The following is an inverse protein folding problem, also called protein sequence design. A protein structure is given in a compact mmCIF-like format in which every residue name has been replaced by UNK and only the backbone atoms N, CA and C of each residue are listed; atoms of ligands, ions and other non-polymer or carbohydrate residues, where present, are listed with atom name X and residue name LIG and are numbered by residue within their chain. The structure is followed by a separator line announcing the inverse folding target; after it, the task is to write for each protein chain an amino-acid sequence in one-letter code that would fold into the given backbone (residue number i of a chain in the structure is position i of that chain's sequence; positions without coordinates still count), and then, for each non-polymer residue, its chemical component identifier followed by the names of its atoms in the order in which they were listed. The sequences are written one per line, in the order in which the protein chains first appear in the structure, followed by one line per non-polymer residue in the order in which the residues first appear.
data_IF_362110226291
#
_entry.id   IF_362110226291
#
_cell.length_a   1.000
_cell.length_b   1.000
_cell.length_c   1.000
_cell.angle_alpha   90.00
_cell.angle_beta   90.00
_cell.angle_gamma   90.00
#
_symmetry.space_group_name_H-M   'P 1'
#
loop_
_entity.id
_entity.type
_entity.pdbx_description
1 polymer ?
#
# COMPACT_ATOMS: atom_id res chain seq x y z
N UNK A 1 -10.92 25.62 -21.97
CA UNK A 1 -12.00 24.62 -21.88
C UNK A 1 -11.79 22.89 -21.16
N UNK A 2 -12.31 22.76 -20.62
CA UNK A 2 -11.70 21.19 -19.68
C UNK A 2 -12.37 20.48 -20.45
N UNK A 3 -11.08 19.27 -20.89
CA UNK A 3 -11.51 18.21 -21.45
C UNK A 3 -11.37 17.13 -20.63
N UNK A 4 -12.71 17.00 -19.97
CA UNK A 4 -12.59 15.87 -19.39
C UNK A 4 -12.81 14.04 -20.38
N UNK A 5 -11.75 13.33 -19.97
CA UNK A 5 -11.29 12.35 -20.73
C UNK A 5 -12.50 11.09 -19.67
N UNK A 6 -13.10 10.48 -20.28
CA UNK A 6 -14.02 9.37 -19.61
C UNK A 6 -12.78 8.56 -19.12
N UNK A 7 -13.01 7.72 -17.66
CA UNK A 7 -12.04 6.26 -17.77
C UNK A 7 -11.90 5.56 -18.76
N UNK A 8 -13.00 5.38 -19.46
CA UNK A 8 -13.33 4.33 -20.51
C UNK A 8 -12.79 4.41 -21.65
N UNK A 9 -12.10 5.91 -22.42
CA UNK A 9 -11.49 6.43 -23.38
C UNK A 9 -9.81 6.77 -22.48
N UNK A 10 -9.70 6.41 -21.74
CA UNK A 10 -8.08 6.66 -21.26
C UNK A 10 -7.41 5.74 -22.21
N UNK A 11 -6.21 6.85 -22.49
CA UNK A 11 -5.26 6.01 -23.70
C UNK A 11 -4.19 4.70 -22.65
N UNK A 12 -4.33 3.44 -22.91
CA UNK A 12 -3.46 2.68 -22.09
C UNK A 12 -2.49 2.23 -23.41
N UNK A 13 -1.18 2.24 -23.20
CA UNK A 13 -0.07 1.34 -23.77
C UNK A 13 0.90 0.83 -22.94
N UNK A 14 1.66 0.21 -23.33
CA UNK A 14 2.91 -0.73 -22.78
C UNK A 14 3.63 0.46 -22.87
N UNK A 15 3.93 0.88 -24.10
CA UNK A 15 5.20 1.83 -24.51
C UNK A 15 4.96 3.64 -23.30
N UNK A 16 4.12 3.94 -23.24
CA UNK A 16 3.48 5.12 -23.21
C UNK A 16 2.75 5.41 -21.85
N UNK A 17 2.78 6.20 -21.05
CA UNK A 17 2.28 6.64 -19.78
C UNK A 17 1.21 7.95 -20.22
N UNK A 18 0.29 7.57 -20.27
CA UNK A 18 -0.58 9.47 -21.10
C UNK A 18 -0.78 10.05 -19.70
N UNK A 19 -0.29 11.48 -19.66
CA UNK A 19 -0.14 11.97 -18.78
C UNK A 19 -1.47 13.63 -18.36
N UNK A 20 -2.02 13.51 -19.82
CA UNK A 20 -2.95 14.67 -19.72
C UNK A 20 -3.15 14.86 -21.25
N UNK A 21 -3.77 16.46 -21.40
CA UNK A 21 -3.63 16.97 -22.95
C UNK A 21 -2.79 18.48 -22.37
N UNK A 22 -1.64 18.42 -23.09
CA UNK A 22 -0.98 19.95 -22.76
C UNK A 22 -0.64 20.42 -24.39
N UNK A 23 0.79 21.55 -24.09
CA UNK A 23 1.14 21.66 -24.99
C UNK A 23 3.00 21.61 -24.68
N UNK A 24 3.87 21.94 -25.48
CA UNK A 24 4.87 22.21 -25.38
C UNK A 24 5.37 23.55 -24.99
N UNK A 25 5.95 24.19 -23.52
CA UNK A 25 6.03 25.20 -23.52
C UNK A 25 7.56 25.75 -24.24
N UNK A 26 7.37 26.85 -24.84
CA UNK A 26 8.13 27.57 -25.83
C UNK A 26 8.71 28.96 -25.37
N UNK A 27 9.45 29.69 -25.80
CA UNK A 27 9.76 31.45 -25.78
C UNK A 27 8.56 31.99 -25.61
N UNK A 28 7.50 31.80 -26.55
CA UNK A 28 6.51 32.46 -27.32
C UNK A 28 5.34 32.38 -25.76
N UNK A 29 5.79 31.06 -25.44
CA UNK A 29 4.80 30.81 -23.87
C UNK A 29 5.29 32.02 -22.89
N UNK A 30 6.20 31.93 -22.61
CA UNK A 30 6.94 33.08 -21.85
C UNK A 30 6.82 34.22 -21.99
N UNK A 31 6.92 34.83 -23.30
CA UNK A 31 6.16 36.26 -23.72
C UNK A 31 5.23 36.35 -23.28
N UNK A 32 4.17 35.11 -23.93
CA UNK A 32 2.99 35.53 -23.35
C UNK A 32 2.78 35.77 -21.77
N UNK A 33 3.38 35.00 -21.05
CA UNK A 33 3.34 34.85 -19.67
C UNK A 33 3.70 36.38 -19.15
N UNK A 34 4.93 36.79 -19.15
CA UNK A 34 5.08 38.12 -19.08
C UNK A 34 4.52 39.82 -19.42
N UNK A 35 3.72 39.18 -20.64
CA UNK A 35 3.18 40.33 -21.35
C UNK A 35 1.34 40.24 -20.19
N UNK A 36 0.90 39.30 -19.91
CA UNK A 36 -0.34 38.96 -19.16
C UNK A 36 0.31 39.69 -18.24
N UNK A 37 1.43 39.76 -17.47
CA UNK A 37 1.82 39.86 -16.18
C UNK A 37 1.88 41.20 -15.67
N UNK A 38 1.97 42.10 -16.87
CA UNK A 38 1.96 43.87 -17.10
C UNK A 38 0.81 44.48 -16.91
N UNK A 39 0.96 45.80 -15.78
CA UNK A 39 -0.03 46.17 -15.57
C UNK A 39 -0.71 46.51 -16.68
N UNK A 40 -0.92 47.28 -17.79
CA UNK A 40 -1.73 47.51 -19.45
C UNK A 40 -2.44 46.15 -20.04
N UNK A 41 -1.76 44.94 -19.54
CA UNK A 41 -2.94 43.85 -20.03
C UNK A 41 -3.65 43.28 -19.00
N UNK A 42 -4.08 44.28 -17.86
CA UNK A 42 -5.48 43.57 -17.06
C UNK A 42 -6.73 43.85 -17.83
N UNK A 43 -6.86 44.79 -18.33
CA UNK A 43 -8.04 44.86 -18.97
C UNK A 43 -8.35 43.64 -19.93
N UNK A 44 -7.24 43.33 -20.61
CA UNK A 44 -7.19 41.82 -21.38
C UNK A 44 -7.92 40.51 -20.80
N UNK A 45 -6.87 40.40 -19.85
CA UNK A 45 -7.03 39.36 -19.28
C UNK A 45 -8.10 39.05 -18.13
N UNK A 46 -8.42 40.32 -18.01
CA UNK A 46 -10.05 40.18 -16.96
C UNK A 46 -11.22 40.53 -17.84
N UNK A 47 -12.25 39.58 -17.43
CA UNK A 47 -13.19 39.78 -17.74
C UNK A 47 -14.02 41.42 -17.71
N UNK A 48 -14.77 41.51 -18.53
CA UNK A 48 -15.11 43.17 -18.18
C UNK A 48 -16.68 43.02 -17.04
N UNK A 49 -16.71 44.01 -16.22
CA UNK A 49 -17.80 44.05 -15.31
C UNK A 49 -18.97 43.68 -15.31
N UNK A 50 -19.70 43.76 -16.60
CA UNK A 50 -20.63 43.35 -16.86
C UNK A 50 -20.68 41.49 -17.53
N UNK A 51 -19.70 41.49 -17.96
CA UNK A 51 -19.38 40.22 -18.10
C UNK A 51 -19.41 38.62 -16.70
N UNK A 52 -18.48 39.76 -15.94
CA UNK A 52 -18.44 39.18 -14.68
C UNK A 52 -20.09 38.72 -13.78
N UNK A 53 -20.78 40.09 -14.36
CA UNK A 53 -22.19 40.08 -13.31
C UNK A 53 -22.79 38.39 -13.81
N UNK A 54 -22.81 38.94 -14.93
CA UNK A 54 -23.88 38.00 -15.85
C UNK A 54 -23.32 36.37 -15.34
N UNK A 55 -21.68 35.80 -15.47
CA UNK A 55 -21.62 34.98 -15.10
C UNK A 55 -21.50 34.07 -13.60
N UNK A 56 -21.22 35.61 -12.99
CA UNK A 56 -21.42 35.04 -11.16
C UNK A 56 -23.15 34.81 -11.28
N UNK A 57 -23.87 35.61 -11.44
CA UNK A 57 -25.91 34.89 -11.47
C UNK A 57 -25.91 33.76 -12.27
N UNK A 58 -24.89 33.13 -13.84
CA UNK A 58 -25.10 31.96 -13.97
C UNK A 58 -24.61 30.64 -13.29
N UNK A 59 -23.35 31.44 -12.31
CA UNK A 59 -22.85 30.39 -11.30
C UNK A 59 -23.86 30.20 -9.73
N UNK A 60 -24.53 31.06 -9.25
CA UNK A 60 -25.62 31.55 -8.40
C UNK A 60 -26.79 30.15 -9.29
N UNK A 61 -27.25 30.65 -10.08
CA UNK A 61 -28.41 29.85 -10.54
C UNK A 61 -27.91 28.05 -10.94
N UNK A 62 -26.49 27.58 -11.00
CA UNK A 62 -26.16 26.34 -11.02
C UNK A 62 -25.82 25.72 -9.89
N UNK A 63 -25.61 26.66 -8.75
CA UNK A 63 -25.70 25.96 -7.23
C UNK A 63 -27.02 25.91 -6.64
N UNK A 64 -28.23 27.07 -6.84
CA UNK A 64 -29.25 26.57 -6.47
C UNK A 64 -30.21 25.81 -7.26
N UNK A 65 -29.68 24.95 -8.41
CA UNK A 65 -30.49 23.80 -9.17
C UNK A 65 -30.04 22.55 -8.79
N UNK A 66 -28.97 22.39 -8.20
CA UNK A 66 -28.23 21.78 -7.77
C UNK A 66 -29.39 21.37 -5.85
N UNK A 67 -29.80 21.80 -5.86
CA UNK A 67 -30.78 21.74 -4.37
C UNK A 67 -31.81 20.67 -4.48
N UNK A 68 -31.83 19.81 -3.44
CA UNK A 68 -33.08 18.86 -3.95
C UNK A 68 -34.59 19.76 -3.80
N UNK A 69 -34.55 20.75 -3.43
CA UNK A 69 -35.94 21.16 -3.68
C UNK A 69 -35.70 22.85 -4.47
N UNK A 70 -35.30 22.61 -5.61
CA UNK A 70 -34.91 23.83 -6.45
C UNK A 70 -36.44 23.76 -6.97
N UNK A 71 -37.13 24.42 -7.11
CA UNK A 71 -38.00 24.86 -8.35
C UNK A 71 -37.73 24.46 -9.97
N UNK A 72 -38.63 24.14 -10.52
CA UNK A 72 -38.66 24.01 -11.96
C UNK A 72 -38.13 25.16 -13.27
N UNK A 73 -38.45 26.06 -12.34
CA UNK A 73 -37.68 27.45 -12.93
C UNK A 73 -36.49 27.47 -12.88
N UNK A 74 -35.53 27.26 -11.64
CA UNK A 74 -34.31 27.06 -11.39
C UNK A 74 -33.50 26.43 -11.91
N UNK A 75 -34.16 24.88 -11.75
CA UNK A 75 -33.78 23.99 -12.76
C UNK A 75 -33.17 24.34 -13.96
N UNK A 76 -33.83 24.87 -14.95
CA UNK A 76 -34.21 25.12 -16.24
C UNK A 76 -33.08 26.42 -16.53
N UNK A 77 -33.48 27.24 -15.29
CA UNK A 77 -31.94 28.68 -15.59
C UNK A 77 -30.85 28.08 -15.53
N UNK A 78 -30.61 27.24 -14.06
CA UNK A 78 -28.95 26.05 -14.33
C UNK A 78 -28.78 25.29 -15.32
N UNK A 79 -29.55 24.81 -15.94
CA UNK A 79 -29.10 24.18 -17.19
C UNK A 79 -28.68 24.90 -18.45
N UNK A 80 -29.41 25.84 -18.43
CA UNK A 80 -29.23 27.04 -19.43
C UNK A 80 -27.83 27.54 -19.31
N UNK A 81 -27.47 27.92 -17.79
CA UNK A 81 -26.09 28.29 -17.69
C UNK A 81 -25.30 27.27 -17.45
N UNK A 82 -25.48 26.44 -17.49
CA UNK A 82 -24.66 25.16 -17.74
C UNK A 82 -24.48 24.72 -19.15
N UNK A 83 -24.95 25.43 -19.95
CA UNK A 83 -24.74 25.06 -21.59
C UNK A 83 -23.24 25.69 -22.24
N UNK A 84 -22.32 25.01 -21.97
CA UNK A 84 -21.05 24.76 -22.50
C UNK A 84 -21.07 25.26 -23.86
N UNK A 85 -21.47 26.59 -24.08
CA UNK A 85 -21.17 27.58 -25.64
C UNK A 85 -20.67 28.62 -24.93
N UNK A 86 -19.72 29.29 -26.44
CA UNK A 86 -19.37 30.68 -26.33
C UNK A 86 -20.41 31.85 -26.41
N UNK A 87 -20.96 31.57 -26.34
CA UNK A 87 -22.27 32.51 -26.92
C UNK A 87 -23.18 32.75 -25.76
N UNK A 88 -23.29 31.72 -24.90
CA UNK A 88 -23.85 31.83 -23.71
C UNK A 88 -23.03 32.75 -22.48
N UNK A 89 -23.47 33.69 -22.36
CA UNK A 89 -23.01 35.03 -21.22
C UNK A 89 -23.15 34.72 -19.77
N UNK A 90 -24.26 33.67 -19.64
CA UNK A 90 -24.40 32.93 -18.24
C UNK A 90 -23.51 32.00 -17.57
N UNK A 91 -22.92 31.49 -18.95
CA UNK A 91 -21.68 30.03 -18.69
C UNK A 91 -20.98 30.36 -17.53
N UNK A 92 -21.01 29.54 -16.64
CA UNK A 92 -20.09 30.02 -15.14
C UNK A 92 -18.27 29.61 -15.45
N UNK A 93 -16.83 29.91 -15.68
CA UNK A 93 -16.11 29.68 -15.46
C UNK A 93 -15.87 28.49 -14.47
N UNK A 94 -15.19 27.66 -14.88
CA UNK A 94 -15.33 26.03 -13.94
C UNK A 94 -13.30 26.95 -13.11
N UNK A 95 -13.64 26.53 -12.24
CA UNK A 95 -12.57 26.53 -10.88
C UNK A 95 -12.02 25.53 -11.28
N UNK A 96 -10.62 26.24 -12.23
CA UNK A 96 -9.74 25.20 -12.37
C UNK A 96 -8.23 24.99 -11.41
N UNK A 97 -8.91 26.41 -10.34
CA UNK A 97 -7.53 26.46 -9.37
C UNK A 97 -6.69 27.24 -9.88
N UNK A 98 -5.37 27.39 -9.31
CA UNK A 98 -3.92 28.37 -9.79
C UNK A 98 -3.75 29.39 -9.76
N UNK A 99 -3.08 29.96 -11.03
CA UNK A 99 -3.17 31.18 -11.09
C UNK A 99 -3.74 32.00 -12.35
N UNK A 100 -4.59 32.46 -12.54
CA UNK A 100 -5.68 32.99 -13.59
C UNK A 100 -4.43 33.52 -15.16
N UNK A 101 -3.49 33.82 -14.90
CA UNK A 101 -2.64 34.51 -15.72
C UNK A 101 -2.02 33.73 -16.22
N UNK A 102 -2.14 31.77 -15.58
CA UNK A 102 -1.15 31.01 -16.83
C UNK A 102 -2.29 30.42 -17.54
N UNK A 103 -3.47 30.42 -17.36
CA UNK A 103 -4.64 29.93 -18.14
C UNK A 103 -4.81 30.52 -19.53
N UNK A 104 -4.38 31.79 -19.72
CA UNK A 104 -4.35 32.29 -20.93
C UNK A 104 -2.99 32.34 -21.65
N UNK A 105 -2.13 31.59 -21.40
CA UNK A 105 -0.71 31.60 -21.92
C UNK A 105 -0.59 30.20 -22.96
N UNK A 106 -1.42 29.11 -22.65
CA UNK A 106 -1.44 28.26 -23.33
C UNK A 106 -1.37 27.95 -24.66
N UNK A 107 -1.45 27.04 -25.74
CA UNK A 107 -1.91 26.88 -27.25
C UNK A 107 -3.30 26.35 -27.07
N UNK A 108 -4.05 27.09 -27.83
CA UNK A 108 -5.95 26.53 -28.18
C UNK A 108 -5.78 25.17 -28.49
N UNK A 109 -4.84 24.82 -28.78
CA UNK A 109 -4.72 22.91 -29.41
C UNK A 109 -4.43 22.68 -28.47
N UNK A 110 -4.49 21.75 -27.38
CA UNK A 110 -3.37 20.39 -27.05
C UNK A 110 -3.54 19.50 -27.47
N UNK A 111 -2.37 18.66 -27.34
CA UNK A 111 -1.80 17.25 -27.70
C UNK A 111 -1.62 16.50 -26.39
N UNK A 112 -1.90 15.21 -26.86
CA UNK A 112 -1.63 14.16 -25.54
C UNK A 112 0.01 13.85 -25.22
N UNK A 113 -0.43 14.67 -24.30
CA UNK A 113 1.11 14.17 -23.48
C UNK A 113 1.39 13.21 -22.86
N UNK A 114 2.77 12.29 -23.05
CA UNK A 114 2.73 10.95 -22.11
C UNK A 114 4.25 11.07 -21.85
N UNK A 115 4.99 10.11 -21.52
CA UNK A 115 6.00 9.97 -20.97
C UNK A 115 6.37 8.07 -21.51
N UNK A 116 7.59 7.81 -21.77
CA UNK A 116 8.02 6.47 -22.11
C UNK A 116 7.68 5.58 -20.68
N UNK A 117 7.28 4.97 -20.54
CA UNK A 117 7.24 3.77 -19.77
C UNK A 117 8.63 3.44 -18.83
N UNK A 118 9.95 3.54 -19.80
CA UNK A 118 10.94 3.30 -19.70
C UNK A 118 11.97 4.19 -18.39
N UNK A 119 10.97 5.76 -18.76
CA UNK A 119 11.46 7.20 -17.70
C UNK A 119 11.17 6.09 -16.11
N UNK A 120 9.89 5.64 -16.26
CA UNK A 120 9.48 5.52 -14.77
C UNK A 120 10.35 4.62 -14.14
N UNK A 121 11.38 3.93 -14.68
CA UNK A 121 12.39 3.34 -13.67
C UNK A 121 13.32 3.81 -12.46
N UNK A 122 13.49 5.27 -12.95
CA UNK A 122 14.08 5.99 -12.48
C UNK A 122 13.12 7.13 -11.24
N UNK A 123 12.05 6.39 -10.91
CA UNK A 123 11.07 7.08 -10.08
C UNK A 123 10.22 8.25 -10.19
N UNK A 124 9.14 8.58 -9.74
CA UNK A 124 8.78 9.57 -10.03
C UNK A 124 8.43 10.25 -8.71
N UNK A 125 8.22 11.34 -8.42
CA UNK A 125 7.96 12.20 -7.36
C UNK A 125 6.64 13.02 -7.73
N UNK A 126 5.47 13.08 -7.43
CA UNK A 126 4.33 14.57 -7.10
C UNK A 126 4.14 15.32 -6.16
N UNK A 127 4.64 16.36 -6.29
CA UNK A 127 4.22 17.56 -5.17
C UNK A 127 3.37 18.59 -5.29
N UNK A 128 2.99 19.05 -4.77
CA UNK A 128 1.79 19.93 -4.43
C UNK A 128 0.92 20.02 -3.27
N UNK A 129 0.33 20.97 -2.79
CA UNK A 129 -0.22 21.18 -2.06
C UNK A 129 -1.84 20.41 -1.96
N UNK A 130 -2.63 20.76 -0.85
CA UNK A 130 -3.73 20.10 -0.95
C UNK A 130 -4.57 20.60 -1.94
N UNK A 131 -5.80 19.56 -2.31
CA UNK A 131 -6.45 19.92 -3.67
C UNK A 131 -6.35 20.24 -4.92
N UNK A 132 -5.17 20.17 -5.21
CA UNK A 132 -4.46 20.39 -6.29
C UNK A 132 -4.13 18.74 -7.28
N UNK A 133 -4.61 17.75 -7.06
CA UNK A 133 -5.20 16.73 -7.83
C UNK A 133 -4.61 15.88 -8.00
N UNK A 134 -3.38 15.75 -6.92
CA UNK A 134 -2.38 15.18 -7.38
C UNK A 134 -3.14 13.24 -7.15
N UNK A 135 -3.78 12.64 -6.26
CA UNK A 135 -4.69 11.86 -5.54
C UNK A 135 -4.98 11.62 -7.28
N UNK A 136 -5.97 12.35 -7.98
CA UNK A 136 -6.65 12.35 -9.68
C UNK A 136 -5.05 11.92 -10.50
N UNK A 137 -4.60 12.49 -10.23
CA UNK A 137 -3.03 12.48 -10.76
C UNK A 137 -2.46 10.68 -10.75
N UNK A 138 -2.64 10.18 -9.78
CA UNK A 138 -2.44 8.89 -9.02
C UNK A 138 -3.56 7.62 -9.71
N UNK A 139 -4.62 8.01 -9.33
CA UNK A 139 -5.38 7.33 -10.24
C UNK A 139 -5.98 7.03 -11.90
N UNK A 140 -5.50 8.07 -12.25
CA UNK A 140 -4.80 8.46 -13.87
C UNK A 140 -3.96 7.38 -14.14
N UNK A 141 -2.55 7.43 -13.54
CA UNK A 141 -1.73 6.23 -13.84
C UNK A 141 -1.76 4.87 -13.49
N UNK A 142 -2.36 4.84 -12.21
CA UNK A 142 -2.96 3.09 -12.06
C UNK A 142 -3.84 2.96 -12.45
N UNK A 143 -4.90 3.21 -12.73
CA UNK A 143 -5.54 2.95 -14.05
C UNK A 143 -4.83 2.60 -15.26
N UNK A 144 -3.81 2.87 -16.01
CA UNK A 144 -3.38 2.73 -17.03
C UNK A 144 -2.36 1.61 -17.04
N UNK A 145 -1.79 1.64 -15.63
CA UNK A 145 -1.10 0.21 -15.37
C UNK A 145 -2.06 -1.21 -14.74
N UNK A 146 -3.22 -1.02 -14.02
CA UNK A 146 -4.51 -2.07 -14.04
C UNK A 146 -4.58 -2.57 -15.59
N UNK A 147 -5.15 -1.85 -16.82
CA UNK A 147 -5.56 -1.76 -17.71
C UNK A 147 -4.24 -2.59 -18.73
N UNK A 148 -3.51 -2.25 -18.51
CA UNK A 148 -2.15 -2.43 -19.00
C UNK A 148 -1.95 -4.29 -18.52
N UNK A 149 -2.01 -4.69 -17.33
CA UNK A 149 -1.91 -5.93 -17.00
C UNK A 149 -1.07 -6.04 -15.92
N UNK A 150 -0.78 -4.83 -15.72
CA UNK A 150 0.95 -4.74 -14.69
C UNK A 150 0.24 -4.85 -13.56
N UNK A 151 1.13 -5.07 -12.08
CA UNK A 151 1.04 -5.24 -10.61
C UNK A 151 1.38 -3.73 -10.38
N UNK A 152 0.09 -3.77 -9.57
CA UNK A 152 0.14 -1.96 -8.98
C UNK A 152 -0.06 -2.66 -7.59
N UNK A 153 0.66 -1.94 -6.73
CA UNK A 153 0.72 -1.73 -5.30
C UNK A 153 0.50 -0.28 -5.76
N UNK A 154 -0.81 -0.08 -4.42
CA UNK A 154 -0.97 1.39 -3.93
C UNK A 154 -0.61 1.68 -2.40
N UNK A 155 0.27 2.12 -1.60
CA UNK A 155 0.29 2.44 -0.31
C UNK A 155 -0.23 3.97 -0.03
N UNK A 156 -1.86 3.70 0.67
CA UNK A 156 -2.40 4.88 0.98
C UNK A 156 -2.42 4.87 2.22
N UNK A 157 -1.60 5.82 3.10
CA UNK A 157 -1.84 6.03 4.73
C UNK A 157 -2.76 6.98 5.25
N UNK A 158 -3.72 7.68 4.28
CA UNK A 158 -4.82 8.40 4.47
C UNK A 158 -5.88 7.74 4.21
N UNK A 159 -5.77 6.70 4.01
CA UNK A 159 -7.38 5.97 3.74
C UNK A 159 -8.27 6.32 2.61
N UNK A 160 -8.32 7.05 1.38
CA UNK A 160 -8.65 7.73 0.65
C UNK A 160 -9.61 6.76 0.40
N UNK A 161 -11.28 6.74 0.40
CA UNK A 161 -12.32 5.80 0.36
C UNK A 161 -12.46 5.95 -1.65
N UNK A 162 -12.19 7.04 -2.33
CA UNK A 162 -12.27 7.30 -3.24
C UNK A 162 -11.10 6.62 -4.33
N UNK A 163 -10.18 6.76 -4.19
CA UNK A 163 -8.94 6.37 -4.50
C UNK A 163 -9.00 4.47 -4.49
N UNK A 164 -9.21 4.17 -3.18
CA UNK A 164 -9.73 2.12 -3.32
C UNK A 164 -11.25 1.74 -4.26
N UNK A 165 -12.19 2.68 -4.46
CA UNK A 165 -13.15 2.60 -5.04
C UNK A 165 -12.95 2.56 -6.47
N UNK A 166 -11.96 3.94 -6.75
CA UNK A 166 -11.55 3.80 -8.57
C UNK A 166 -10.68 2.62 -8.67
N UNK A 167 -9.39 2.13 -7.58
CA UNK A 167 -9.03 0.99 -7.99
C UNK A 167 -9.50 -0.33 -7.98
N UNK A 168 -10.74 -0.79 -6.89
CA UNK A 168 -11.68 -1.84 -7.68
C UNK A 168 -12.74 -1.62 -8.48
N UNK A 169 -13.11 -0.36 -8.68
CA UNK A 169 -13.89 -0.14 -10.25
C UNK A 169 -12.58 -0.49 -11.71
N UNK A 170 -11.65 0.28 -11.50
CA UNK A 170 -10.83 -0.25 -12.34
C UNK A 170 -10.36 -1.58 -13.27
N UNK A 171 -9.94 -2.54 -11.84
CA UNK A 171 -9.68 -4.22 -12.12
C UNK A 171 -10.73 -4.91 -12.05
N UNK A 172 -11.95 -4.53 -11.59
CA UNK A 172 -13.69 -5.43 -12.27
C UNK A 172 -13.53 -4.97 -13.82
N UNK A 173 -13.63 -3.65 -14.32
CA UNK A 173 -13.59 -3.40 -15.67
C UNK A 173 -12.37 -3.89 -16.39
N UNK A 174 -11.32 -4.23 -15.92
CA UNK A 174 -9.87 -5.06 -16.47
C UNK A 174 -10.13 -6.17 -16.69
N UNK A 175 -11.43 -6.70 -16.23
CA UNK A 175 -11.40 -8.51 -15.51
C UNK A 175 -10.68 -8.90 -14.78
N UNK A 176 -9.93 -8.46 -13.79
CA UNK A 176 -8.82 -8.75 -12.86
C UNK A 176 -9.53 -9.08 -11.16
N UNK A 177 -10.81 -9.11 -11.66
CA UNK A 177 -11.25 -9.01 -9.52
C UNK A 177 -10.66 -9.86 -8.94
N UNK A 178 -10.35 -11.25 -9.41
CA UNK A 178 -9.61 -12.23 -8.78
C UNK A 178 -7.86 -11.86 -8.71
N UNK A 179 -7.50 -10.66 -8.49
CA UNK A 179 -6.25 -10.69 -8.76
C UNK A 179 -6.18 -8.90 -7.35
N UNK A 180 -7.44 -8.41 -7.52
CA UNK A 180 -7.01 -7.79 -6.49
C UNK A 180 -8.03 -7.70 -4.78
N UNK A 181 -6.69 -7.18 -4.20
CA UNK A 181 -6.33 -7.33 -2.85
C UNK A 181 -6.41 -6.33 -2.34
N UNK A 182 -7.46 -5.96 -1.35
CA UNK A 182 -7.86 -4.58 -0.24
C UNK A 182 -6.90 -5.51 1.22
N UNK A 183 -6.04 -4.29 1.58
CA UNK A 183 -5.55 -4.62 3.38
C UNK A 183 -5.73 -3.44 3.78
N UNK A 184 -6.93 -3.48 4.11
CA UNK A 184 -7.30 -2.24 4.94
C UNK A 184 -7.79 -2.68 6.69
N UNK A 185 -6.92 -1.73 7.92
CA UNK A 185 -7.19 -2.47 9.21
C UNK A 185 -8.69 -1.54 9.89
N UNK A 186 -9.49 -0.79 8.98
CA UNK A 186 -10.86 -0.48 9.25
C UNK A 186 -11.74 -1.05 9.27
N UNK A 187 -11.12 -2.53 8.04
CA UNK A 187 -12.29 -2.97 7.49
C UNK A 187 -11.62 -4.48 7.16
N UNK A 188 -11.43 -5.14 8.06
CA UNK A 188 -10.98 -6.55 8.57
C UNK A 188 -11.71 -7.74 7.50
N UNK A 189 -13.13 -7.37 7.59
CA UNK A 189 -13.98 -8.45 7.02
C UNK A 189 -13.50 -8.82 5.62
N UNK A 190 -13.42 -7.22 4.63
CA UNK A 190 -12.98 -7.56 3.37
C UNK A 190 -11.47 -7.44 3.69
N UNK A 191 -10.41 -7.61 4.24
CA UNK A 191 -9.55 -7.68 4.13
C UNK A 191 -8.66 -8.59 3.37
N UNK A 192 -7.74 -8.76 2.63
CA UNK A 192 -6.96 -9.71 2.83
C UNK A 192 -6.24 -10.31 3.66
N UNK A 193 -6.46 -11.53 3.84
CA UNK A 193 -4.98 -11.52 5.32
C UNK A 193 -4.21 -11.94 4.72
N UNK A 194 -2.80 -11.38 5.13
CA UNK A 194 -1.53 -11.04 4.84
C UNK A 194 -0.60 -11.91 5.64
N UNK A 195 0.57 -12.65 5.60
CA UNK A 195 1.28 -13.47 6.31
C UNK A 195 2.26 -12.83 5.67
N UNK A 196 3.25 -11.61 6.70
CA UNK A 196 4.42 -11.17 6.28
C UNK A 196 5.30 -11.67 6.55
N UNK A 197 5.36 -13.09 7.07
CA UNK A 197 7.06 -14.16 7.64
C UNK A 197 6.63 -15.12 7.03
N UNK A 198 5.56 -15.50 6.21
CA UNK A 198 5.40 -17.17 5.91
C UNK A 198 5.79 -17.58 4.64
N UNK A 199 6.28 -16.48 4.05
CA UNK A 199 7.34 -16.38 2.21
C UNK A 199 9.05 -15.90 2.66
N UNK A 200 9.66 -16.81 2.89
CA UNK A 200 10.85 -16.17 2.74
C UNK A 200 11.76 -16.94 1.96
N UNK A 201 13.06 -16.62 1.81
CA UNK A 201 14.41 -17.24 0.90
C UNK A 201 15.22 -17.91 2.52
N UNK A 202 15.23 -17.10 3.17
CA UNK A 202 16.15 -17.52 4.54
C UNK A 202 15.46 -17.63 5.72
N UNK A 203 15.62 -18.64 6.61
CA UNK A 203 14.53 -18.65 7.61
C UNK A 203 14.97 -17.52 8.35
N UNK A 204 16.09 -16.94 8.75
CA UNK A 204 16.71 -16.06 9.60
C UNK A 204 15.71 -14.38 8.75
N UNK A 205 14.98 -14.50 7.78
CA UNK A 205 13.99 -13.48 7.51
C UNK A 205 12.83 -13.03 8.35
N UNK A 206 12.52 -14.66 8.72
CA UNK A 206 11.00 -14.73 9.77
C UNK A 206 11.48 -14.06 10.78
N UNK A 207 12.87 -14.40 12.07
CA UNK A 207 12.73 -13.52 12.64
C UNK A 207 13.30 -11.89 12.54
N UNK A 208 13.73 -11.66 11.34
CA UNK A 208 14.11 -10.24 10.79
C UNK A 208 13.11 -9.29 10.73
N UNK A 209 12.05 -9.84 10.07
CA UNK A 209 10.91 -9.45 9.86
C UNK A 209 9.70 -8.85 11.38
N UNK A 210 9.86 -9.95 11.78
CA UNK A 210 9.13 -10.01 13.23
C UNK A 210 9.44 -8.97 14.06
N UNK A 211 10.86 -8.34 14.35
CA UNK A 211 11.69 -8.01 15.59
C UNK A 211 12.11 -6.56 15.06
N UNK A 212 11.85 -6.78 13.53
CA UNK A 212 12.07 -4.65 12.90
C UNK A 212 11.72 -3.68 13.32
N UNK A 213 10.20 -3.82 13.91
CA UNK A 213 9.40 -2.85 14.77
C UNK A 213 10.33 -2.43 15.87
N UNK A 214 11.11 -3.22 16.79
CA UNK A 214 11.70 -3.51 17.94
C UNK A 214 12.36 -2.29 17.73
N UNK A 215 12.70 -1.06 18.77
CA UNK A 215 13.65 -0.06 19.23
C UNK A 215 15.13 -1.13 18.57
N UNK A 216 16.52 -0.35 18.59
CA UNK A 216 17.15 -0.20 18.27
C UNK A 216 18.74 0.32 18.91
N UNK A 217 18.50 0.93 19.55
CA UNK A 217 19.40 1.96 20.32
C UNK A 217 19.34 2.02 22.07
N UNK A 218 20.72 2.21 21.88
CA UNK A 218 20.56 2.24 23.88
C UNK A 218 20.79 0.79 24.28
N UNK A 219 20.20 0.73 25.41
CA UNK A 219 19.58 -0.92 25.86
C UNK A 219 18.73 -1.43 25.19
N UNK A 220 17.65 -1.17 24.67
CA UNK A 220 16.75 -2.02 24.09
C UNK A 220 17.65 -2.56 22.72
N UNK A 221 19.08 -2.18 22.09
CA UNK A 221 19.64 -2.98 20.81
C UNK A 221 19.84 -4.35 21.76
N UNK A 222 20.12 -4.96 22.85
CA UNK A 222 20.42 -6.19 23.72
C UNK A 222 19.21 -6.61 23.46
N UNK A 223 18.14 -6.32 23.95
CA UNK A 223 16.92 -6.39 23.70
C UNK A 223 16.31 -6.92 22.47
N UNK A 224 16.27 -6.51 21.57
CA UNK A 224 16.20 -6.62 19.96
C UNK A 224 16.45 -7.86 19.37
N UNK A 225 17.91 -7.66 20.06
CA UNK A 225 18.93 -9.00 19.73
C UNK A 225 18.50 -10.57 20.22
N UNK A 226 18.04 -10.39 21.37
CA UNK A 226 17.45 -11.52 22.41
C UNK A 226 16.06 -12.41 21.47
N UNK A 227 15.51 -11.08 21.19
CA UNK A 227 14.61 -11.41 20.54
C UNK A 227 14.45 -11.82 19.20
N UNK A 228 15.15 -11.51 18.54
CA UNK A 228 15.70 -11.64 17.30
C UNK A 228 16.29 -13.37 17.00
N UNK A 229 16.73 -13.82 18.72
CA UNK A 229 17.52 -14.77 18.55
C UNK A 229 16.37 -16.01 18.54
N UNK A 230 15.87 -15.64 19.89
CA UNK A 230 14.88 -16.24 20.58
C UNK A 230 13.94 -16.92 19.19
N UNK A 231 12.99 -15.51 18.58
CA UNK A 231 12.19 -15.82 17.82
C UNK A 231 12.78 -16.46 16.47
N UNK A 232 14.40 -16.85 15.62
CA UNK A 232 15.14 -17.31 15.11
C UNK A 232 14.97 -18.90 15.38
N UNK A 233 15.03 -19.28 16.77
CA UNK A 233 15.27 -20.37 17.13
C UNK A 233 14.01 -21.17 16.96
N UNK A 234 12.21 -20.23 17.29
CA UNK A 234 11.07 -20.77 17.22
C UNK A 234 11.08 -20.92 15.48
N UNK A 235 11.15 -20.20 14.93
CA UNK A 235 10.74 -20.02 13.52
C UNK A 235 11.85 -21.14 12.75
N UNK A 236 13.04 -21.87 13.06
CA UNK A 236 13.13 -23.32 12.82
C UNK A 236 13.20 -24.43 13.15
N UNK A 237 12.28 -24.41 14.58
CA UNK A 237 11.84 -25.13 15.09
C UNK A 237 10.64 -25.36 14.10
N UNK A 238 9.60 -24.65 13.80
CA UNK A 238 7.92 -24.53 13.07
C UNK A 238 8.51 -25.15 11.90
N UNK A 239 9.39 -24.52 11.02
CA UNK A 239 9.56 -24.84 9.86
C UNK A 239 10.25 -26.71 9.82
N UNK A 240 10.99 -27.08 10.52
CA UNK A 240 11.55 -28.47 10.88
C UNK A 240 10.37 -29.14 10.95
N UNK A 241 9.51 -28.38 11.83
CA UNK A 241 7.64 -29.51 11.82
C UNK A 241 7.06 -29.62 10.68
N UNK A 242 7.14 -28.81 9.77
CA UNK A 242 6.76 -28.34 8.14
C UNK A 242 5.33 -27.25 8.62
N UNK A 243 5.52 -26.32 9.61
CA UNK A 243 4.83 -25.64 9.78
C UNK A 243 5.51 -24.57 9.15
N UNK A 244 4.36 -23.73 8.54
CA UNK A 244 4.54 -22.43 8.42
C UNK A 244 4.63 -21.42 8.78
N UNK A 245 5.52 -20.36 9.35
CA UNK A 245 5.45 -19.49 11.07
C UNK A 245 4.65 -18.06 10.21
N UNK A 246 3.42 -18.31 11.13
CA UNK A 246 2.71 -16.74 11.51
C UNK A 246 2.96 -15.97 12.54
N UNK A 247 2.42 -14.67 12.52
CA UNK A 247 3.37 -13.75 13.85
C UNK A 247 2.51 -14.62 14.91
N UNK A 248 1.18 -15.21 14.47
CA UNK A 248 0.07 -15.85 16.06
C UNK A 248 0.68 -16.96 16.31
N UNK A 249 1.59 -17.88 15.01
CA UNK A 249 2.14 -18.97 15.84
C UNK A 249 3.13 -18.51 16.45
N UNK A 250 4.05 -17.75 15.96
CA UNK A 250 5.38 -17.15 16.46
C UNK A 250 5.16 -16.71 18.08
N UNK A 251 4.39 -15.83 18.13
CA UNK A 251 4.04 -15.23 19.21
C UNK A 251 3.42 -16.33 20.27
N UNK A 252 2.74 -17.03 19.87
CA UNK A 252 2.48 -18.42 21.14
C UNK A 252 3.55 -19.19 21.17
N UNK A 253 4.24 -19.95 20.56
CA UNK A 253 5.44 -20.46 20.66
C UNK A 253 6.49 -19.69 21.33
N UNK A 254 7.06 -18.08 21.07
CA UNK A 254 7.49 -17.38 22.28
C UNK A 254 7.40 -17.06 23.12
N UNK A 255 5.80 -16.90 23.37
CA UNK A 255 5.36 -16.86 25.02
C UNK A 255 4.88 -18.26 26.08
N UNK A 256 5.37 -19.59 25.28
CA UNK A 256 5.25 -20.83 25.70
C UNK A 256 5.53 -21.87 25.11
N UNK A 257 7.24 -22.19 24.87
CA UNK A 257 7.87 -22.94 24.00
C UNK A 257 7.45 -24.45 24.22
N UNK A 258 6.75 -25.07 25.54
CA UNK A 258 6.74 -25.87 25.68
C UNK A 258 5.78 -27.07 24.76
N UNK A 259 5.21 -26.65 24.26
CA UNK A 259 4.30 -26.93 23.73
C UNK A 259 5.38 -27.59 22.08
N UNK A 260 6.34 -26.27 21.52
CA UNK A 260 6.50 -26.49 20.22
C UNK A 260 7.77 -27.37 20.46
N UNK A 261 8.24 -27.41 21.87
CA UNK A 261 9.85 -28.36 22.42
C UNK A 261 9.13 -29.55 22.01
N UNK A 262 8.51 -30.39 22.74
CA UNK A 262 7.83 -31.37 22.97
C UNK A 262 7.76 -31.68 21.23
N UNK A 263 6.86 -31.11 20.47
CA UNK A 263 6.83 -31.68 19.36
C UNK A 263 7.87 -31.94 18.46
N UNK A 264 8.46 -31.16 18.70
CA UNK A 264 10.28 -30.72 18.18
C UNK A 264 10.96 -32.13 18.38
N UNK A 265 11.03 -32.77 20.23
CA UNK A 265 11.93 -33.69 20.58
C UNK A 265 10.97 -34.87 20.07
N UNK A 266 9.93 -34.92 19.55
CA UNK A 266 9.06 -36.50 19.46
C UNK A 266 9.70 -36.59 17.70
N UNK A 267 9.48 -35.39 17.01
CA UNK A 267 10.01 -35.17 15.73
C UNK A 267 11.29 -36.24 15.68
N UNK A 268 12.10 -35.58 16.56
CA UNK A 268 13.78 -36.05 17.09
C UNK A 268 14.30 -37.53 16.90
N UNK A 269 13.27 -38.12 18.13
CA UNK A 269 13.31 -39.06 18.60
C UNK A 269 12.71 -40.01 17.22
N UNK A 270 11.74 -40.00 16.78
CA UNK A 270 11.56 -40.58 15.87
C UNK A 270 12.49 -40.76 14.78
N UNK A 271 13.03 -39.82 14.38
CA UNK A 271 14.21 -39.88 13.37
C UNK A 271 15.17 -40.64 13.59
N UNK A 272 15.10 -40.61 14.87
CA UNK A 272 16.50 -41.12 15.70
C UNK A 272 16.53 -43.00 15.29
N UNK A 273 15.05 -43.07 16.01
CA UNK A 273 14.46 -44.70 16.06
C UNK A 273 14.61 -45.53 14.83
N UNK A 274 14.57 -44.39 13.76
CA UNK A 274 14.11 -45.05 12.15
C UNK A 274 15.57 -44.94 12.16
N UNK A 275 16.39 -45.10 12.49
CA UNK A 275 17.78 -45.31 12.09
C UNK A 275 18.10 -46.31 13.22
N UNK A 276 17.29 -46.98 13.70
CA UNK A 276 17.95 -48.07 14.74
C UNK A 276 18.48 -47.63 16.25
N UNK A 277 18.01 -46.17 16.82
CA UNK A 277 18.96 -45.25 17.76
C UNK A 277 17.57 -45.03 18.60
N UNK A 278 18.01 -45.18 20.28
CA UNK A 278 16.59 -45.15 21.13
C UNK A 278 15.56 -45.93 20.85
N UNK A 279 15.48 -47.08 20.60
CA UNK A 279 13.97 -47.97 20.07
C UNK A 279 12.99 -47.61 21.03
N UNK A 280 13.15 -47.08 22.28
CA UNK A 280 12.45 -46.78 23.25
C UNK A 280 11.31 -45.44 23.12
N UNK A 281 11.99 -44.92 22.59
CA UNK A 281 11.68 -43.09 22.27
C UNK A 281 10.73 -42.42 22.97
N UNK A 282 9.16 -43.85 22.90
CA UNK A 282 8.31 -42.98 22.78
C UNK A 282 7.84 -42.97 24.85
N UNK A 283 8.56 -44.21 25.19
CA UNK A 283 8.41 -43.35 26.83
C UNK A 283 9.24 -42.85 27.18
N UNK A 284 10.28 -42.40 26.46
CA UNK A 284 11.17 -41.46 26.76
C UNK A 284 10.74 -40.37 26.29
N UNK A 285 9.65 -39.55 25.52
CA UNK A 285 8.60 -38.79 25.14
C UNK A 285 7.85 -38.63 26.40
N UNK A 286 7.34 -39.50 26.60
CA UNK A 286 6.45 -39.25 27.83
C UNK A 286 7.00 -39.05 28.82
N UNK A 287 8.37 -39.45 29.82
CA UNK A 287 8.80 -39.06 30.86
C UNK A 287 9.06 -37.26 30.67
N UNK A 288 9.27 -37.05 29.30
CA UNK A 288 9.70 -35.43 29.05
C UNK A 288 8.37 -34.69 29.24
N UNK A 289 7.01 -35.21 28.63
CA UNK A 289 5.83 -34.89 28.74
C UNK A 289 5.75 -34.52 30.25
N UNK A 290 5.42 -35.57 31.35
CA UNK A 290 5.64 -35.51 32.38
C UNK A 290 6.35 -34.17 33.55
N UNK A 291 7.65 -33.65 32.63
CA UNK A 291 8.07 -32.79 33.20
C UNK A 291 7.69 -31.12 32.96
N UNK A 292 7.39 -31.39 31.73
CA UNK A 292 6.82 -30.05 31.29
C UNK A 292 5.23 -29.97 32.47
N UNK A 293 5.27 -28.31 32.62
CA UNK A 293 3.68 -27.73 33.12
C UNK A 293 4.41 -28.33 34.94
N UNK A 294 4.88 -29.10 35.95
CA UNK A 294 6.16 -28.45 36.91
C UNK A 294 5.98 -27.35 36.74
N UNK A 295 5.46 -26.42 37.87
CA UNK A 295 6.06 -25.25 38.53
C UNK A 295 7.79 -24.90 38.40
N UNK A 296 7.90 -24.54 37.17
CA UNK A 296 9.44 -24.37 36.62
C UNK A 296 9.69 -24.31 35.32
N UNK A 297 8.86 -24.96 34.49
CA UNK A 297 9.08 -25.25 33.01
C UNK A 297 10.18 -26.49 32.80
N UNK A 298 10.72 -26.69 31.53
CA UNK A 298 11.52 -27.62 31.54
C UNK A 298 12.89 -27.07 32.32
N UNK A 299 13.69 -27.96 33.14
CA UNK A 299 14.77 -27.39 34.15
C UNK A 299 15.65 -27.18 32.88
N UNK A 300 16.32 -25.80 32.65
CA UNK A 300 17.91 -25.46 32.07
C UNK A 300 18.23 -26.01 32.95
N UNK A 301 19.27 -27.10 32.47
CA UNK A 301 20.50 -27.63 33.15
C UNK A 301 21.57 -26.69 33.72
N UNK A 302 21.81 -26.55 34.75
CA UNK A 302 23.30 -25.79 35.12
C UNK A 302 24.29 -26.06 34.62
N UNK A 303 24.51 -27.60 34.80
CA UNK A 303 25.54 -28.68 34.60
C UNK A 303 24.56 -29.87 33.16
N UNK A 304 25.31 -30.35 32.15
CA UNK A 304 24.58 -31.10 31.76
C UNK A 304 24.63 -32.36 32.23
N UNK A 305 25.72 -32.43 33.29
CA UNK A 305 26.46 -33.75 33.95
C UNK A 305 25.21 -34.47 35.03
N UNK A 306 24.03 -33.58 35.81
CA UNK A 306 23.74 -33.90 35.99
C UNK A 306 21.80 -33.82 35.77
N UNK A 307 21.58 -34.10 34.53
CA UNK A 307 20.81 -34.45 33.78
C UNK A 307 20.54 -35.95 32.90
N UNK A 308 19.28 -36.32 33.11
CA UNK A 308 19.24 -38.05 32.08
C UNK A 308 19.49 -37.52 30.83
N UNK A 309 20.35 -38.63 30.67
CA UNK A 309 21.15 -38.78 29.06
C UNK A 309 20.34 -38.80 28.14
N UNK A 310 18.77 -38.60 28.25
CA UNK A 310 18.24 -38.33 27.19
C UNK A 310 17.75 -36.66 26.97
N UNK A 311 17.43 -36.23 28.06
CA UNK A 311 17.62 -34.84 28.00
C UNK A 311 18.63 -34.32 27.46
N UNK A 312 20.08 -34.51 27.78
CA UNK A 312 21.74 -34.19 27.07
C UNK A 312 21.83 -34.56 25.82
N UNK A 313 21.25 -36.21 25.34
CA UNK A 313 21.34 -36.19 23.95
C UNK A 313 20.58 -34.84 23.49
N UNK A 314 19.21 -34.54 23.82
CA UNK A 314 18.33 -33.37 23.37
C UNK A 314 19.28 -32.25 22.89
N UNK A 315 19.53 -31.94 23.88
CA UNK A 315 20.57 -30.55 23.70
C UNK A 315 21.08 -30.65 23.08
N UNK A 316 22.46 -31.62 23.31
CA UNK A 316 23.13 -31.84 22.09
C UNK A 316 22.64 -31.60 20.83
N UNK A 317 21.93 -32.42 20.49
CA UNK A 317 20.96 -32.60 18.98
C UNK A 317 20.43 -31.17 18.68
N UNK A 318 19.73 -30.88 19.83
CA UNK A 318 19.53 -29.15 19.03
C UNK A 318 20.30 -28.12 18.84
N UNK A 319 21.15 -28.58 19.33
CA UNK A 319 22.67 -27.36 19.29
C UNK A 319 23.68 -28.05 18.32
N UNK A 320 23.64 -29.75 18.00
CA UNK A 320 24.39 -30.42 16.55
C UNK A 320 23.26 -29.29 15.32
N UNK A 321 21.96 -29.73 15.22
CA UNK A 321 20.73 -29.34 14.22
C UNK A 321 20.70 -27.29 13.90
N UNK A 322 21.77 -26.92 14.78
CA UNK A 322 22.30 -25.67 14.71
C UNK A 322 20.62 -24.66 14.66
N UNK A 323 20.01 -25.26 15.60
CA UNK A 323 18.88 -24.76 16.49
C UNK A 323 19.09 -23.34 17.25
N UNK A 324 20.40 -23.70 18.30
CA UNK A 324 21.08 -22.04 18.47
C UNK A 324 22.09 -21.71 17.85
N UNK A 325 22.12 -20.43 17.60
CA UNK A 325 23.29 -20.06 16.72
C UNK A 325 24.20 -20.35 17.08
N UNK A 326 25.17 -20.94 15.72
CA UNK A 326 25.94 -21.24 15.65
C UNK A 326 26.47 -19.77 14.39
#
# INVERSE_FOLDING_TARGET
KVTRVAPWKLPVSQELLYLGQGFEWTQQHTQRKRDAIQVDAKPFVRPGRLEQSLRRRGAAWQEAAGQPEAKPVVRALGALAGVDSWLNPFRAYPDLGGSPILHGVGAPQEVPVALRQSARTGHMIVMGTTRVGKTRLLEMLATQDIHAGKVTIVIDPKGDADLMLRMYAEAKRAGRLDRFYLFHLGYPDISARYNGIGNFARITEVATRATNALPSSGNSAAFKEFSWRFSNIVAQAQVALGRVPTYESLLKDVTGIDGLFMDYATMVFEGLAAQGRFPDWQERVTMLQAQIGVKGGIPVPRSLQDRPAELVAMFLWIKETRLDDK
#
